data_IF_689695574191
#
_entry.id   IF_689695574191
#
_cell.length_a   1.000
_cell.length_b   1.000
_cell.length_c   1.000
_cell.angle_alpha   90.00
_cell.angle_beta   90.00
_cell.angle_gamma   90.00
#
_symmetry.space_group_name_H-M   'P 1'
#
loop_
_entity.id
_entity.type
_entity.pdbx_description
1 polymer ?
#
# COMPACT_ATOMS: atom_id res chain seq x y z
N UNK A 1 0.68 -21.31 1.53
CA UNK A 1 0.26 -19.10 1.69
C UNK A 1 1.10 -18.61 3.18
N UNK A 2 1.30 -17.51 3.05
CA UNK A 2 2.63 -16.62 4.31
C UNK A 2 0.99 -16.26 5.32
N UNK A 3 1.67 -17.00 6.77
CA UNK A 3 0.18 -16.18 8.15
C UNK A 3 0.39 -14.65 7.85
N UNK A 4 -1.52 -14.38 7.58
CA UNK A 4 -1.46 -12.80 7.92
C UNK A 4 -0.86 -12.23 8.29
N UNK A 5 0.18 -12.36 9.58
CA UNK A 5 0.37 -11.49 10.92
C UNK A 5 1.86 -11.30 10.22
N UNK A 6 2.46 -12.10 9.23
CA UNK A 6 4.08 -12.35 8.61
C UNK A 6 3.83 -11.17 7.01
N UNK A 7 2.26 -11.57 6.64
CA UNK A 7 2.19 -10.68 5.56
C UNK A 7 1.82 -9.02 6.04
N UNK A 8 1.03 -8.62 6.70
CA UNK A 8 1.12 -7.57 7.30
C UNK A 8 1.80 -6.85 7.60
N UNK A 9 2.69 -7.29 7.96
CA UNK A 9 4.25 -6.75 8.92
C UNK A 9 5.43 -7.01 7.33
N UNK A 10 5.32 -7.29 6.66
CA UNK A 10 5.87 -7.19 5.20
C UNK A 10 5.73 -5.85 4.53
N UNK A 11 3.82 -5.93 4.18
CA UNK A 11 3.43 -4.67 3.71
C UNK A 11 3.35 -3.36 4.39
N UNK A 12 3.78 -3.40 5.75
CA UNK A 12 3.79 -2.53 6.97
C UNK A 12 5.21 -1.72 6.44
N UNK A 13 5.91 -2.42 6.25
CA UNK A 13 7.43 -2.34 6.08
C UNK A 13 7.50 -2.12 4.93
N UNK A 14 7.21 -2.01 3.23
CA UNK A 14 7.12 -1.84 2.15
C UNK A 14 6.29 -0.61 2.34
N UNK A 15 5.03 -0.03 3.03
CA UNK A 15 4.94 1.24 2.83
C UNK A 15 5.31 2.01 3.44
N UNK A 16 6.25 1.85 5.15
CA UNK A 16 6.90 3.04 5.51
C UNK A 16 8.41 2.83 4.41
N UNK A 17 9.11 2.06 3.93
CA UNK A 17 9.83 2.45 2.79
C UNK A 17 9.66 3.08 1.81
N UNK A 18 8.85 2.99 1.18
CA UNK A 18 7.58 4.05 0.49
C UNK A 18 7.57 5.35 0.93
N UNK A 19 8.07 5.75 2.41
CA UNK A 19 7.84 6.90 2.40
C UNK A 19 6.37 7.25 3.48
N UNK A 20 5.05 6.40 4.09
CA UNK A 20 4.39 6.77 3.88
C UNK A 20 4.79 6.76 5.85
N UNK A 21 3.95 7.59 6.80
CA UNK A 21 4.89 8.35 8.20
C UNK A 21 4.14 7.07 8.71
N UNK A 22 5.40 6.22 9.51
CA UNK A 22 4.79 5.02 10.61
C UNK A 22 3.65 5.69 12.00
N UNK A 23 3.56 7.01 12.29
CA UNK A 23 2.96 7.09 13.18
C UNK A 23 1.33 7.66 12.75
N UNK A 24 0.99 7.52 11.20
CA UNK A 24 -0.40 7.69 10.46
C UNK A 24 -0.49 6.40 9.97
N UNK A 25 0.30 5.60 9.95
CA UNK A 25 -0.03 4.31 9.43
C UNK A 25 -0.47 2.86 10.25
N UNK A 26 -2.06 3.00 9.91
CA UNK A 26 -2.74 2.20 10.97
C UNK A 26 -2.73 0.65 10.48
N UNK A 27 -3.58 0.22 11.10
CA UNK A 27 -3.95 -1.27 10.90
C UNK A 27 -4.94 -1.79 9.95
N UNK A 28 -5.92 -0.49 10.05
CA UNK A 28 -6.96 -0.56 8.70
C UNK A 28 -5.91 -0.11 7.32
N UNK A 29 -5.14 0.41 7.19
CA UNK A 29 -4.45 0.63 6.23
C UNK A 29 -4.07 -0.45 5.43
N UNK A 30 -3.27 -1.03 6.43
CA UNK A 30 -2.45 -2.39 6.24
C UNK A 30 -3.63 -3.34 5.73
N UNK A 31 -4.48 -3.58 6.15
CA UNK A 31 -5.54 -4.53 6.26
C UNK A 31 -6.16 -4.13 4.68
N UNK A 32 -6.49 -3.01 4.48
CA UNK A 32 -7.08 -2.84 3.03
C UNK A 32 -5.82 -3.29 1.83
N UNK A 33 -4.89 -2.74 2.44
CA UNK A 33 -3.81 -3.09 1.00
C UNK A 33 -3.24 -5.04 1.12
N UNK A 34 -3.27 -5.61 2.17
CA UNK A 34 -3.70 -7.05 2.66
C UNK A 34 -4.50 -7.79 1.80
N UNK A 35 -6.10 -7.02 1.72
CA UNK A 35 -7.09 -7.23 0.21
C UNK A 35 -6.51 -7.14 -0.90
N UNK A 36 -5.86 -6.33 -1.46
CA UNK A 36 -5.49 -5.90 -2.47
C UNK A 36 -4.68 -7.33 -2.99
N UNK A 37 -3.68 -8.05 -1.88
CA UNK A 37 -2.97 -9.16 -2.15
C UNK A 37 -3.76 -10.72 -2.23
N UNK A 38 -4.75 -10.73 -1.36
CA UNK A 38 -5.31 -11.88 -0.83
C UNK A 38 -7.11 -11.86 -1.65
N UNK A 39 -7.79 -10.66 -2.08
CA UNK A 39 -8.85 -10.82 -2.01
C UNK A 39 -9.12 -9.54 -3.51
N UNK A 40 -8.66 -10.29 -4.59
CA UNK A 40 -8.67 -9.09 -5.40
C UNK A 40 -9.33 -9.42 -6.65
N UNK A 41 -10.30 -8.27 -6.59
CA UNK A 41 -11.96 -8.48 -7.63
C UNK A 41 -12.02 -7.62 -8.57
N UNK A 42 -10.70 -6.79 -8.64
CA UNK A 42 -10.72 -5.73 -9.64
C UNK A 42 -10.98 -4.08 -8.39
N UNK A 43 -9.87 -4.49 -7.67
CA UNK A 43 -9.91 -2.99 -6.96
C UNK A 43 -9.10 -2.34 -7.11
N UNK A 44 -9.28 -0.46 -6.86
CA UNK A 44 -8.72 0.64 -7.45
C UNK A 44 -7.38 0.77 -6.41
N UNK A 45 -6.92 1.47 -6.69
CA UNK A 45 -5.54 2.64 -5.89
C UNK A 45 -6.43 2.65 -4.49
N UNK A 46 -5.08 2.68 -3.71
CA UNK A 46 -5.60 2.38 -2.07
C UNK A 46 -4.61 3.87 -2.09
N UNK A 47 -5.27 5.00 -1.49
CA UNK A 47 -4.19 5.99 -1.10
C UNK A 47 -3.57 5.50 0.81
N UNK A 48 -2.56 5.85 1.16
CA UNK A 48 -2.38 5.89 2.57
C UNK A 48 -1.64 7.23 2.52
N UNK A 49 -1.44 7.25 4.22
CA UNK A 49 -1.16 8.96 4.56
C UNK A 49 0.19 8.97 4.06
N UNK A 50 0.94 10.10 4.07
CA UNK A 50 1.79 10.39 3.12
C UNK A 50 2.61 10.44 2.22
N UNK A 51 1.13 10.58 1.14
CA UNK A 51 0.83 10.68 -0.15
C UNK A 51 1.17 9.48 -0.79
N UNK A 52 1.13 8.11 -0.23
CA UNK A 52 1.64 6.89 -0.72
C UNK A 52 0.26 6.16 -1.01
N UNK A 53 0.49 5.48 -2.50
CA UNK A 53 -0.65 5.43 -3.22
C UNK A 53 0.26 3.95 -3.66
N UNK A 54 -0.81 2.71 -3.21
CA UNK A 54 -0.98 1.34 -3.41
C UNK A 54 -1.84 0.94 -4.18
N UNK A 55 -1.49 -0.39 -5.75
CA UNK A 55 -2.38 -0.63 -6.79
C UNK A 55 -1.97 -1.55 -6.88
N UNK A 56 -2.67 -2.76 -7.36
CA UNK A 56 -2.49 -3.60 -8.45
C UNK A 56 -2.25 -3.74 -9.64
N UNK A 57 -1.05 -4.01 -10.22
CA UNK A 57 -1.03 -3.81 -11.69
C UNK A 57 -0.59 -5.64 -12.14
N UNK A 58 -1.28 -5.84 -13.03
CA UNK A 58 -0.57 -7.31 -13.50
C UNK A 58 -0.40 -8.22 -12.57
N UNK A 59 -1.07 -8.35 -11.18
CA UNK A 59 -0.24 -9.19 -10.22
C UNK A 59 0.72 -9.03 -9.12
N UNK A 60 1.24 -7.45 -9.68
CA UNK A 60 2.40 -7.39 -8.88
C UNK A 60 1.83 -5.78 -7.56
N UNK A 61 2.36 -5.78 -6.81
CA UNK A 61 1.45 -5.01 -5.66
C UNK A 61 2.53 -3.86 -5.96
N UNK A 62 2.17 -2.07 -6.68
CA UNK A 62 2.83 -1.06 -7.09
C UNK A 62 2.61 -0.58 -5.79
N UNK A 63 4.15 0.23 -4.80
CA UNK A 63 3.90 0.72 -3.73
C UNK A 63 4.46 2.27 -4.74
N UNK A 64 3.85 3.33 -4.43
CA UNK A 64 4.58 4.60 -4.74
C UNK A 64 3.94 6.16 -4.03
N UNK A 65 5.38 6.66 -3.66
CA UNK A 65 5.10 7.86 -3.40
C UNK A 65 4.77 9.17 -4.30
N UNK A 66 3.34 10.04 -4.49
CA UNK A 66 3.41 11.03 -4.86
C UNK A 66 3.92 12.26 -4.41
N UNK A 67 5.03 11.89 -4.44
CA UNK A 67 5.80 13.42 -4.35
C UNK A 67 6.25 13.79 -5.50
N UNK A 68 5.93 14.97 -5.97
CA UNK A 68 5.74 16.58 -6.78
C UNK A 68 5.85 16.01 -8.26
N UNK A 69 5.61 14.88 -8.75
CA UNK A 69 5.55 14.26 -9.85
C UNK A 69 4.41 15.18 -11.11
N UNK A 70 2.86 15.50 -10.22
CA UNK A 70 1.79 15.45 -10.65
C UNK A 70 1.79 17.67 -10.44
N UNK A 71 2.68 18.00 -10.38
CA UNK A 71 2.97 19.70 -10.67
C UNK A 71 3.08 20.41 -12.02
N UNK A 72 2.76 19.00 -13.31
CA UNK A 72 2.85 19.69 -14.38
C UNK A 72 1.76 18.99 -15.16
N UNK A 73 0.40 19.54 -15.09
CA UNK A 73 -0.96 19.39 -16.16
C UNK A 73 -1.54 20.71 -15.64
#
# INVERSE_FOLDING_TARGET
MLPAAVRRRVLRRACVAAGSPPGSLFARHIEEVDRLVTDWHGQGTINLPGRVEVRRRCGNLVIRRRDEADAEH
#
